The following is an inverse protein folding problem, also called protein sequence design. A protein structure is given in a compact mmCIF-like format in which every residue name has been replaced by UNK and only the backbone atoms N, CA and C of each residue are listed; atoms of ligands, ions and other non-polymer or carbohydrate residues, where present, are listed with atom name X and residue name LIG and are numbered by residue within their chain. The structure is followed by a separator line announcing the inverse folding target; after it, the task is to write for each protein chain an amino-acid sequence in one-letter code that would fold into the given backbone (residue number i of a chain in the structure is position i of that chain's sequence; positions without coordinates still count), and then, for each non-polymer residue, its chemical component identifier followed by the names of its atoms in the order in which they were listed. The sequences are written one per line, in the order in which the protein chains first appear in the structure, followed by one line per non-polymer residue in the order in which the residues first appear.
data_IF_930630296145
#
_entry.id   IF_930630296145
#
_cell.length_a   1.000
_cell.length_b   1.000
_cell.length_c   1.000
_cell.angle_alpha   90.00
_cell.angle_beta   90.00
_cell.angle_gamma   90.00
#
_symmetry.space_group_name_H-M   'P 1'
#
loop_
_entity.id
_entity.type
_entity.pdbx_description
1 polymer ?
#
# COMPACT_ATOMS: atom_id res chain seq x y z
N UNK A 1 20.78 2.27 -5.24
CA UNK A 1 20.84 0.52 -4.14
C UNK A 1 19.21 0.28 -4.22
N UNK A 2 18.81 -0.87 -4.11
CA UNK A 2 17.51 -0.78 -4.03
C UNK A 2 16.90 -1.28 -3.02
N UNK A 3 16.01 -0.51 -2.20
CA UNK A 3 15.57 -1.01 -1.17
C UNK A 3 14.21 -1.87 -0.65
N UNK A 4 14.43 -2.62 0.31
CA UNK A 4 13.47 -3.58 0.70
C UNK A 4 12.48 -3.24 1.55
N UNK A 5 11.60 -3.40 1.04
CA UNK A 5 9.81 -2.77 1.98
C UNK A 5 9.26 -4.40 2.20
N UNK A 6 9.09 -4.71 3.42
CA UNK A 6 8.15 -5.69 3.52
C UNK A 6 6.67 -5.80 3.79
N UNK A 7 6.06 -6.64 3.24
CA UNK A 7 4.67 -6.74 3.42
C UNK A 7 4.15 -7.55 4.34
N UNK A 8 4.03 -7.33 5.68
CA UNK A 8 3.20 -7.82 6.47
C UNK A 8 2.36 -8.51 6.91
N UNK A 9 1.09 -8.38 5.48
CA UNK A 9 -0.06 -8.81 5.57
C UNK A 9 -0.27 -10.26 6.07
N UNK A 10 0.59 -11.12 5.19
CA UNK A 10 0.68 -12.86 5.44
C UNK A 10 0.76 -13.14 7.48
N UNK A 11 1.39 -12.22 7.54
CA UNK A 11 1.52 -12.10 9.83
C UNK A 11 -0.12 -11.85 10.25
N UNK A 12 -0.22 -10.70 9.36
CA UNK A 12 -1.89 -10.13 10.20
C UNK A 12 -2.77 -11.79 9.92
N UNK A 13 -2.88 -11.99 8.62
CA UNK A 13 -3.50 -13.14 8.52
C UNK A 13 -3.32 -14.40 9.68
N UNK A 14 -2.44 -14.59 9.57
CA UNK A 14 -2.12 -15.90 10.65
C UNK A 14 -2.41 -15.55 11.92
N UNK A 15 -2.84 -14.02 12.28
CA UNK A 15 -2.80 -13.56 13.72
C UNK A 15 -4.26 -14.02 13.62
N UNK A 16 -4.66 -13.67 13.27
CA UNK A 16 -6.61 -13.17 12.68
C UNK A 16 -6.92 -14.91 13.23
N UNK A 17 -6.47 -15.65 12.38
CA UNK A 17 -6.93 -16.81 12.03
C UNK A 17 -6.85 -17.85 13.58
N UNK A 18 -5.99 -17.24 14.32
CA UNK A 18 -5.32 -17.66 15.90
C UNK A 18 -6.83 -17.18 16.69
N UNK A 19 -6.87 -16.09 16.27
CA UNK A 19 -7.87 -15.11 17.37
C UNK A 19 -7.50 -14.25 18.35
N UNK A 20 -5.84 -14.30 18.47
CA UNK A 20 -5.56 -13.41 19.72
C UNK A 20 -4.63 -12.53 18.50
N UNK A 21 -3.54 -12.36 19.83
CA UNK A 21 -2.45 -10.98 19.00
C UNK A 21 -1.05 -12.04 18.83
N UNK A 22 -0.40 -12.89 17.96
CA UNK A 22 -0.30 -13.81 17.77
C UNK A 22 0.01 -14.53 16.59
N UNK A 23 0.96 -13.91 15.95
CA UNK A 23 1.96 -13.02 15.48
C UNK A 23 1.78 -12.07 16.01
N UNK A 24 2.02 -10.93 16.94
CA UNK A 24 2.09 -9.53 16.83
C UNK A 24 2.62 -8.36 16.48
N UNK A 25 1.87 -7.98 15.34
CA UNK A 25 2.23 -7.12 13.59
C UNK A 25 3.07 -5.68 13.93
N UNK A 26 3.02 -5.47 15.18
CA UNK A 26 4.42 -4.66 15.60
C UNK A 26 5.23 -5.14 15.98
N UNK A 27 5.76 -6.35 16.22
CA UNK A 27 7.12 -6.80 16.92
C UNK A 27 7.47 -7.50 15.27
N UNK A 28 6.55 -8.15 14.78
CA UNK A 28 7.20 -9.03 13.44
C UNK A 28 7.33 -7.48 12.56
N UNK A 29 7.05 -6.35 12.71
CA UNK A 29 7.39 -5.26 11.88
C UNK A 29 8.71 -5.18 12.01
N UNK A 30 8.87 -4.37 13.64
CA UNK A 30 9.83 -4.14 14.44
C UNK A 30 11.31 -5.00 14.23
N UNK A 31 11.29 -6.20 13.72
CA UNK A 31 12.23 -7.45 13.78
C UNK A 31 12.42 -7.23 12.65
N UNK A 32 11.22 -7.27 11.07
CA UNK A 32 12.33 -6.60 10.21
C UNK A 32 13.13 -6.04 9.77
N UNK A 33 12.60 -4.45 10.33
CA UNK A 33 13.68 -3.61 10.50
C UNK A 33 15.17 -3.79 10.84
N UNK A 34 14.91 -4.45 11.75
CA UNK A 34 16.25 -4.88 12.81
C UNK A 34 16.96 -6.05 12.11
N UNK A 35 15.94 -6.77 11.37
CA UNK A 35 17.19 -7.11 10.05
C UNK A 35 16.87 -6.73 8.65
N UNK A 36 16.93 -5.59 8.37
CA UNK A 36 17.58 -4.94 7.35
C UNK A 36 16.53 -4.44 6.35
N UNK A 37 15.21 -4.47 7.21
CA UNK A 37 14.04 -4.12 5.61
C UNK A 37 14.07 -2.27 5.95
N UNK A 38 14.03 -1.50 4.80
CA UNK A 38 13.79 -0.12 4.35
C UNK A 38 12.29 0.37 4.72
N UNK A 39 11.40 -0.58 4.47
CA UNK A 39 10.03 0.03 4.63
C UNK A 39 9.31 -1.45 5.10
N UNK A 40 8.26 -0.98 5.61
CA UNK A 40 7.15 -1.47 6.12
C UNK A 40 5.57 -1.21 5.09
N UNK A 41 5.13 -2.22 4.61
CA UNK A 41 3.70 -2.02 3.23
C UNK A 41 2.82 -3.17 4.18
N UNK A 42 1.51 -2.29 4.10
CA UNK A 42 0.10 -3.02 4.53
C UNK A 42 -0.55 -3.01 3.42
N UNK A 43 -1.96 -4.04 3.60
CA UNK A 43 -2.70 -3.71 2.29
C UNK A 43 -4.01 -3.65 3.42
N UNK A 44 -4.78 -3.02 4.29
CA UNK A 44 -6.05 -3.13 4.71
C UNK A 44 -7.46 -3.37 3.85
N UNK A 45 -7.70 -3.95 3.94
CA UNK A 45 -8.54 -4.59 3.03
C UNK A 45 -9.97 -4.13 3.61
N UNK A 46 -11.13 -3.51 3.23
CA UNK A 46 -12.30 -3.48 4.22
C UNK A 46 -12.99 -4.56 4.85
N UNK A 47 -12.58 -5.95 4.73
CA UNK A 47 -13.41 -6.91 5.79
C UNK A 47 -12.12 -7.16 6.86
N UNK A 48 -10.70 -6.29 6.73
CA UNK A 48 -9.95 -6.70 7.99
C UNK A 48 -9.29 -7.93 7.79
N UNK A 49 -9.79 -9.08 6.73
CA UNK A 49 -9.32 -10.45 6.65
C UNK A 49 -7.59 -10.66 7.06
N UNK A 50 -6.79 -9.88 7.03
CA UNK A 50 -5.41 -9.54 7.48
C UNK A 50 -4.92 -8.17 7.91
N UNK A 51 -4.33 -7.30 7.72
CA UNK A 51 -4.14 -5.78 7.86
C UNK A 51 -5.62 -5.38 8.72
N UNK A 52 -5.84 -4.56 9.80
CA UNK A 52 -6.97 -4.31 10.40
C UNK A 52 -6.88 -2.47 10.27
N UNK A 53 -7.64 -1.81 9.94
CA UNK A 53 -7.68 -0.35 10.31
C UNK A 53 -6.41 0.18 12.01
N UNK A 54 -7.07 -0.19 12.64
CA UNK A 54 -6.71 0.16 13.62
C UNK A 54 -5.21 -0.90 14.17
N UNK A 55 -4.28 -1.08 13.37
CA UNK A 55 -2.92 -1.91 13.18
C UNK A 55 -2.49 -0.42 12.80
N UNK A 56 -2.79 0.47 11.85
CA UNK A 56 -2.02 1.44 11.24
C UNK A 56 -1.57 2.55 11.75
N UNK A 57 -1.97 3.03 12.48
CA UNK A 57 -1.27 3.66 13.74
C UNK A 57 -0.67 3.51 14.45
N UNK A 58 -0.64 2.01 14.84
CA UNK A 58 0.93 1.76 15.72
C UNK A 58 1.83 1.40 15.02
N UNK A 59 2.14 0.66 13.64
CA UNK A 59 2.52 0.47 12.68
C UNK A 59 3.19 2.18 12.24
N UNK A 60 2.62 3.48 11.91
CA UNK A 60 2.81 4.49 11.74
C UNK A 60 3.99 5.17 12.65
N UNK A 61 3.61 4.77 14.33
CA UNK A 61 4.52 5.26 15.23
C UNK A 61 5.47 4.13 15.73
N UNK A 62 5.57 3.15 14.85
CA UNK A 62 5.95 2.25 14.83
C UNK A 62 8.09 2.90 13.73
N UNK A 63 6.95 3.09 12.81
CA UNK A 63 7.87 3.60 11.72
C UNK A 63 8.57 4.79 12.16
N UNK A 64 8.25 6.00 12.01
CA UNK A 64 8.10 7.00 13.00
C UNK A 64 9.59 7.21 13.99
N UNK A 65 9.80 6.00 14.40
CA UNK A 65 11.22 5.99 15.37
C UNK A 65 12.36 5.76 14.52
N UNK A 66 12.01 5.29 13.32
CA UNK A 66 13.13 5.12 12.64
C UNK A 66 13.55 6.57 11.55
N UNK A 67 14.15 6.99 11.06
CA UNK A 67 14.44 8.36 10.14
C UNK A 67 14.70 7.78 9.08
N UNK A 68 14.64 6.52 8.39
CA UNK A 68 14.49 5.92 7.22
C UNK A 68 13.90 5.03 6.75
N UNK A 69 12.57 4.52 7.47
CA UNK A 69 11.81 3.25 6.84
C UNK A 69 10.84 4.24 6.64
N UNK A 70 10.72 3.37 5.77
CA UNK A 70 9.25 3.91 4.88
C UNK A 70 7.67 3.22 5.42
N UNK A 71 6.36 3.86 5.68
CA UNK A 71 5.17 3.18 5.48
C UNK A 71 4.57 2.93 5.02
N UNK A 72 4.12 1.94 3.37
CA UNK A 72 3.42 2.18 2.95
C UNK A 72 2.02 1.92 2.94
N UNK A 73 1.38 2.16 2.83
CA UNK A 73 -0.24 1.55 2.61
C UNK A 73 -0.96 1.52 1.82
N UNK A 74 -1.74 0.15 0.89
CA UNK A 74 -1.74 -0.58 0.13
C UNK A 74 -3.28 -0.03 -0.12
N UNK A 75 -4.27 0.42 -1.34
CA UNK A 75 -5.83 0.06 -0.93
C UNK A 75 -5.93 0.75 -2.32
N UNK A 76 -7.84 0.24 -2.58
CA UNK A 76 -8.64 0.93 -3.78
C UNK A 76 -8.86 2.58 -2.49
N UNK A 77 -8.66 4.00 -3.56
CA UNK A 77 -9.00 5.03 -3.04
C UNK A 77 -10.27 5.16 -2.97
N UNK A 78 -11.36 4.34 -2.27
CA UNK A 78 -12.54 4.80 -1.40
C UNK A 78 -12.57 6.02 -0.58
N UNK A 79 -13.72 6.84 -0.23
CA UNK A 79 -13.67 7.53 0.51
C UNK A 79 -13.14 7.35 1.95
N UNK A 80 -14.04 6.71 2.21
CA UNK A 80 -13.40 6.08 3.66
C UNK A 80 -11.90 5.54 3.81
N UNK A 81 -10.82 5.10 2.53
CA UNK A 81 -9.86 4.47 2.48
C UNK A 81 -8.90 5.77 2.65
N UNK A 82 -9.55 6.84 1.63
CA UNK A 82 -8.38 7.86 1.23
C UNK A 82 -9.00 9.01 2.60
N UNK A 83 -9.89 8.98 3.41
CA UNK A 83 -9.94 9.63 5.27
C UNK A 83 -9.09 8.95 6.08
N UNK A 84 -8.87 7.20 5.88
CA UNK A 84 -8.06 7.37 7.13
C UNK A 84 -6.33 6.82 6.39
N UNK A 85 -5.93 6.94 5.41
CA UNK A 85 -4.83 7.11 4.68
C UNK A 85 -4.10 8.79 5.31
N UNK A 86 -5.45 9.76 5.31
CA UNK A 86 -5.24 10.66 5.68
C UNK A 86 -4.65 10.89 6.99
N UNK A 87 -5.54 10.43 7.90
CA UNK A 87 -5.34 10.43 9.19
C UNK A 87 -4.09 9.68 9.88
N UNK A 88 -3.56 8.86 9.28
CA UNK A 88 -2.60 8.08 9.34
C UNK A 88 -1.13 8.65 8.88
N UNK A 89 -1.15 9.51 7.85
CA UNK A 89 -0.15 10.08 7.11
C UNK A 89 1.26 9.46 6.99
N UNK A 90 1.23 8.24 6.33
CA UNK A 90 2.49 7.17 6.06
C UNK A 90 2.92 8.03 4.69
N UNK A 91 4.45 7.49 4.65
CA UNK A 91 5.35 8.16 3.82
C UNK A 91 5.05 7.68 2.09
N UNK A 92 3.99 7.42 1.89
CA UNK A 92 3.65 6.69 0.77
C UNK A 92 2.28 5.87 0.79
N UNK A 93 1.53 5.80 0.03
CA UNK A 93 0.35 5.62 -0.43
C UNK A 93 0.26 4.48 -1.34
N UNK A 94 -0.08 3.13 -1.79
CA UNK A 94 0.07 2.82 -3.31
C UNK A 94 -1.65 2.43 -3.64
N UNK A 95 -2.23 2.93 -4.74
CA UNK A 95 -3.57 2.71 -5.24
C UNK A 95 -3.68 1.14 -5.57
N UNK A 96 -4.29 0.69 -5.56
CA UNK A 96 -4.45 -0.77 -6.50
C UNK A 96 -6.06 -0.58 -6.63
N UNK A 97 -6.72 -1.08 -7.98
CA UNK A 97 -7.72 -1.25 -9.05
C UNK A 97 -9.04 -1.49 -8.17
N UNK A 98 -8.26 -2.74 -7.47
CA UNK A 98 -9.33 -3.96 -6.87
C UNK A 98 -10.52 -3.72 -6.22
N UNK A 99 -11.53 -3.98 -6.93
CA UNK A 99 -12.65 -3.87 -5.75
C UNK A 99 -12.59 -4.37 -4.20
N UNK A 100 -13.64 -3.71 -3.50
CA UNK A 100 -13.52 -4.65 -1.89
C UNK A 100 -13.56 -5.73 -2.41
N UNK A 101 -14.24 -6.60 -2.94
CA UNK A 101 -14.89 -8.08 -2.70
C UNK A 101 -13.93 -8.64 -3.63
N UNK A 102 -12.66 -8.15 -4.66
CA UNK A 102 -11.69 -8.61 -4.73
C UNK A 102 -10.98 -9.30 -3.99
N UNK A 103 -10.77 -10.68 -3.89
CA UNK A 103 -10.11 -11.78 -3.52
C UNK A 103 -8.39 -11.46 -3.32
N UNK A 104 -7.47 -11.20 -4.55
CA UNK A 104 -6.36 -10.93 -4.89
C UNK A 104 -6.60 -10.13 -5.71
N UNK A 105 -5.56 -9.14 -6.31
CA UNK A 105 -5.46 -8.52 -7.29
C UNK A 105 -5.28 -9.38 -8.67
N UNK A 106 -6.03 -8.41 -9.57
CA UNK A 106 -6.01 -9.51 -11.05
C UNK A 106 -5.25 -8.84 -12.43
N UNK A 107 -5.28 -7.20 -11.89
CA UNK A 107 -5.18 -6.55 -12.88
C UNK A 107 -4.35 -4.94 -12.42
N UNK A 108 -3.63 -4.24 -13.22
CA UNK A 108 -3.39 -2.81 -12.74
C UNK A 108 -4.27 -1.66 -13.29
N UNK A 109 -4.13 -0.48 -12.61
CA UNK A 109 -5.47 0.84 -13.37
C UNK A 109 -5.02 0.64 -14.93
N UNK A 110 -5.61 0.91 -15.40
CA UNK A 110 -5.75 1.49 -17.23
C UNK A 110 -6.03 3.30 -16.85
N UNK A 111 -4.76 3.45 -16.70
CA UNK A 111 -4.93 4.87 -16.66
C UNK A 111 -5.39 6.02 -17.12
N UNK A 112 -5.65 5.52 -18.73
CA UNK A 112 -6.25 6.21 -19.85
C UNK A 112 -7.79 6.79 -18.99
N UNK A 113 -8.45 5.58 -18.76
CA UNK A 113 -9.81 5.39 -18.22
C UNK A 113 -10.19 6.19 -17.20
N UNK A 114 -9.38 6.16 -16.00
CA UNK A 114 -8.96 6.58 -15.04
C UNK A 114 -8.83 8.13 -14.88
N UNK A 115 -8.37 8.86 -15.59
CA UNK A 115 -7.80 9.56 -15.44
C UNK A 115 -7.74 11.19 -14.62
N UNK A 116 -9.03 11.45 -14.63
CA UNK A 116 -9.40 12.20 -13.79
C UNK A 116 -9.81 11.62 -12.78
N UNK A 117 -10.38 10.28 -12.35
CA UNK A 117 -10.66 9.74 -10.69
C UNK A 117 -9.13 9.79 -10.29
N UNK A 118 -7.74 9.26 -10.40
CA UNK A 118 -6.75 9.35 -10.41
C UNK A 118 -5.98 10.58 -10.22
N UNK A 119 -6.34 11.19 -10.85
CA UNK A 119 -5.52 12.79 -11.13
C UNK A 119 -6.07 13.53 -9.34
N UNK A 120 -7.11 13.43 -9.12
CA UNK A 120 -7.69 14.38 -7.93
C UNK A 120 -7.67 13.41 -7.00
N UNK A 121 -7.20 12.38 -7.02
CA UNK A 121 -6.78 11.13 -5.11
C UNK A 121 -5.61 11.95 -5.38
N UNK A 122 -4.46 11.84 -6.40
CA UNK A 122 -3.24 11.81 -6.23
C UNK A 122 -2.87 13.42 -5.67
N UNK A 123 -3.56 14.27 -6.21
CA UNK A 123 -3.44 15.31 -5.46
C UNK A 123 -4.05 15.32 -4.22
N UNK A 124 -4.92 15.12 -3.86
CA UNK A 124 -5.45 15.26 -2.26
C UNK A 124 -4.71 14.21 -1.51
N UNK A 125 -3.50 13.45 -1.73
CA UNK A 125 -2.79 12.84 -0.97
C UNK A 125 -1.24 14.21 -0.93
N UNK A 126 -1.03 14.21 -2.37
CA UNK A 126 -0.08 15.54 -2.35
C UNK A 126 -0.31 16.56 -1.71
N UNK A 127 -1.20 16.98 -1.51
CA UNK A 127 -1.65 18.15 -0.98
C UNK A 127 -1.55 17.71 0.95
N UNK A 128 -1.78 16.57 1.52
CA UNK A 128 -1.00 15.86 2.76
C UNK A 128 0.44 15.40 3.10
N UNK A 129 1.35 16.25 2.20
CA UNK A 129 2.50 15.24 1.84
C UNK A 129 2.68 14.00 1.48
N UNK A 130 1.49 13.07 1.29
CA UNK A 130 1.93 11.76 0.82
C UNK A 130 2.36 11.68 -0.45
N UNK A 131 3.27 10.98 -0.68
CA UNK A 131 4.04 10.24 -1.58
C UNK A 131 2.62 9.43 -2.52
N UNK A 132 2.38 9.49 -3.52
CA UNK A 132 1.72 7.95 -4.51
C UNK A 132 2.11 7.19 -5.41
N UNK A 133 2.24 6.21 -5.28
CA UNK A 133 2.73 5.10 -6.32
C UNK A 133 1.30 4.53 -6.64
N UNK A 134 1.39 4.31 -8.00
CA UNK A 134 0.31 3.22 -9.01
C UNK A 134 0.50 1.99 -9.33
N UNK A 135 -0.34 1.07 -8.84
CA UNK A 135 -0.17 -0.21 -9.37
C UNK A 135 -0.81 -0.50 -10.85
N UNK A 136 -0.17 -1.11 -11.75
CA UNK A 136 0.04 -0.95 -13.28
C UNK A 136 0.55 -2.46 -13.62
N UNK A 137 0.31 -2.61 -14.81
CA UNK A 137 0.49 -4.05 -15.71
C UNK A 137 1.48 -3.69 -16.46
N UNK A 138 2.38 -4.59 -16.64
CA UNK A 138 3.73 -3.98 -17.01
C UNK A 138 4.02 -4.37 -18.49
N UNK A 139 2.96 -3.14 -19.30
CA UNK A 139 2.97 -3.07 -20.35
C UNK A 139 3.38 -1.25 -20.83
N UNK A 140 3.92 -1.70 -22.35
CA UNK A 140 4.39 0.21 -22.64
C UNK A 140 3.45 0.80 -22.63
N UNK A 141 1.84 0.67 -23.07
CA UNK A 141 0.96 1.16 -23.25
C UNK A 141 0.68 1.87 -21.84
N UNK A 142 0.21 0.91 -21.26
CA UNK A 142 0.39 1.49 -19.73
C UNK A 142 1.37 2.94 -19.53
N UNK A 143 2.47 2.37 -19.40
CA UNK A 143 3.97 3.14 -18.91
C UNK A 143 3.63 4.39 -20.06
N UNK A 144 2.87 4.64 -21.32
CA UNK A 144 3.17 5.45 -21.82
C UNK A 144 1.84 6.87 -21.44
N UNK A 145 0.74 6.42 -21.00
CA UNK A 145 -0.33 6.63 -20.46
C UNK A 145 0.12 7.61 -18.92
N UNK A 146 1.17 7.29 -18.03
CA UNK A 146 1.78 7.64 -16.75
C UNK A 146 1.86 8.87 -16.82
N UNK A 147 2.38 9.81 -17.87
CA UNK A 147 2.49 11.18 -18.09
C UNK A 147 1.07 11.54 -17.97
N UNK A 148 0.04 11.18 -18.01
CA UNK A 148 -1.28 11.82 -18.03
C UNK A 148 -1.94 12.34 -16.54
N UNK A 149 -1.47 11.39 -15.68
CA UNK A 149 -1.43 11.53 -13.92
C UNK A 149 -0.43 11.70 -13.36
N UNK A 150 0.72 11.46 -13.77
CA UNK A 150 1.88 12.20 -12.99
C UNK A 150 2.09 11.39 -12.08
N UNK A 151 1.92 9.90 -11.40
CA UNK A 151 2.27 9.48 -9.80
C UNK A 151 3.67 9.59 -9.27
N UNK A 152 4.04 9.53 -8.16
CA UNK A 152 5.20 9.64 -7.78
C UNK A 152 6.28 8.42 -8.17
N UNK A 153 5.65 7.47 -8.18
CA UNK A 153 6.01 5.81 -8.28
C UNK A 153 5.22 5.16 -8.75
N UNK A 154 5.52 3.70 -9.60
CA UNK A 154 4.56 2.77 -9.83
C UNK A 154 4.98 1.78 -9.47
N UNK A 155 3.76 0.55 -9.00
CA UNK A 155 4.07 -0.83 -8.62
C UNK A 155 3.47 -1.49 -9.86
N UNK A 156 4.63 -2.58 -10.32
CA UNK A 156 4.58 -3.79 -10.87
C UNK A 156 3.81 -4.52 -10.89
N UNK A 157 2.96 -5.02 -11.15
CA UNK A 157 1.60 -6.22 -11.22
C UNK A 157 2.49 -7.43 -12.20
N UNK A 158 3.47 -8.35 -11.19
CA UNK A 158 4.38 -9.04 -11.42
C UNK A 158 3.66 -10.49 -12.01
N UNK A 159 2.48 -10.58 -11.43
CA UNK A 159 1.52 -11.99 -11.42
C UNK A 159 1.55 -13.27 -12.85
N UNK A 160 1.90 -12.04 -13.67
CA UNK A 160 1.59 -12.72 -15.25
C UNK A 160 2.98 -12.61 -16.05
N UNK A 161 3.87 -12.74 -15.10
CA UNK A 161 5.38 -13.09 -15.62
C UNK A 161 6.07 -14.50 -15.26
N UNK A 162 5.01 -15.04 -13.94
CA UNK A 162 5.36 -16.24 -13.18
C UNK A 162 4.81 -17.15 -13.76
N UNK A 163 4.24 -16.89 -15.52
CA UNK A 163 3.54 -18.67 -16.19
C UNK A 163 4.74 -19.07 -17.04
#
# INVERSE_FOLDING_TARGET
MTALSINVNKFALIRNARGADMPNLVDISKKCIEYGAEGITVHPRPDERHVKFSDLQKLKKLTDNYEKIEFNIEGYPSDDFINRVIDVLPDQVTLVPDPPEALTSSFGWNCEKNKNFLSDIINKFRDNDIRVSIFINPSSETLSNLSMIKPDRVELYLSLIHI
#
